data_IF_305953681322
#
_entry.id   IF_305953681322
#
_cell.length_a   1.000
_cell.length_b   1.000
_cell.length_c   1.000
_cell.angle_alpha   90.00
_cell.angle_beta   90.00
_cell.angle_gamma   90.00
#
_symmetry.space_group_name_H-M   'P 1'
#
loop_
_entity.id
_entity.type
_entity.pdbx_description
1 polymer ?
#
# COMPACT_ATOMS: atom_id res chain seq x y z
N UNK A 1 1.73 -10.00 14.24
CA UNK A 1 1.26 -8.30 14.74
C UNK A 1 2.18 -7.55 14.52
N UNK A 2 3.21 -8.00 13.60
CA UNK A 2 4.46 -7.14 13.02
C UNK A 2 5.02 -7.05 12.07
N UNK A 3 3.63 -7.63 10.75
CA UNK A 3 3.95 -7.06 9.19
C UNK A 3 4.02 -5.90 8.65
N UNK A 4 3.03 -5.72 8.83
CA UNK A 4 2.47 -3.95 8.50
C UNK A 4 4.04 -3.23 8.68
N UNK A 5 4.58 -3.12 10.16
CA UNK A 5 5.65 -2.15 10.64
C UNK A 5 6.57 -2.67 10.25
N UNK A 6 7.21 -3.91 9.67
CA UNK A 6 8.51 -4.74 9.80
C UNK A 6 8.33 -4.34 7.63
N UNK A 7 7.52 -4.82 7.13
CA UNK A 7 7.39 -3.75 5.85
C UNK A 7 7.73 -2.50 5.56
N UNK A 8 7.04 -1.62 6.50
CA UNK A 8 7.00 -0.27 6.67
C UNK A 8 8.84 -0.32 6.78
N UNK A 9 9.38 -0.19 7.70
CA UNK A 9 11.05 -0.43 7.87
C UNK A 9 11.78 -0.47 7.18
N UNK A 10 11.48 -1.94 5.83
CA UNK A 10 12.60 -2.83 4.68
C UNK A 10 12.47 -1.66 3.73
N UNK A 11 11.31 -1.03 3.48
CA UNK A 11 10.82 -0.74 1.62
C UNK A 11 10.59 0.21 1.90
N UNK A 12 10.95 1.57 3.04
CA UNK A 12 10.34 3.06 3.04
C UNK A 12 11.44 3.67 2.37
N UNK A 13 11.30 4.86 1.78
CA UNK A 13 12.23 5.60 1.52
C UNK A 13 11.82 6.83 1.71
N UNK A 14 13.00 7.86 2.16
CA UNK A 14 12.81 9.32 2.54
C UNK A 14 12.16 10.38 1.35
N UNK A 15 12.18 10.05 0.25
CA UNK A 15 11.79 10.44 -0.89
C UNK A 15 10.84 10.11 -2.42
N UNK A 16 10.10 9.57 -1.13
CA UNK A 16 8.75 8.87 -1.92
C UNK A 16 7.52 10.21 -3.08
N UNK A 17 7.23 10.07 -4.15
CA UNK A 17 6.36 11.37 -4.73
C UNK A 17 5.11 10.41 -4.08
N UNK A 18 4.25 11.33 -3.97
CA UNK A 18 2.71 10.69 -3.24
C UNK A 18 2.06 9.58 -3.95
N UNK A 19 2.19 9.93 -5.09
CA UNK A 19 1.90 8.44 -6.16
C UNK A 19 2.69 6.60 -5.88
N UNK A 20 4.07 7.12 -4.91
CA UNK A 20 4.89 5.73 -4.48
C UNK A 20 4.31 6.15 -3.43
N UNK A 21 4.23 7.07 -2.15
CA UNK A 21 3.52 6.91 -0.71
C UNK A 21 2.14 6.44 -0.77
N UNK A 22 1.42 6.27 -1.67
CA UNK A 22 -0.18 5.65 -1.64
C UNK A 22 0.15 4.34 -2.49
N UNK A 23 0.76 4.19 -3.29
CA UNK A 23 1.18 2.62 -3.14
C UNK A 23 1.43 1.59 -2.18
N UNK A 24 2.74 2.42 -1.41
CA UNK A 24 3.25 1.79 -0.55
C UNK A 24 2.55 1.36 0.57
N UNK A 25 1.25 2.35 0.93
CA UNK A 25 0.23 2.16 1.97
C UNK A 25 -0.47 0.87 1.81
N UNK A 26 -0.80 0.99 0.31
CA UNK A 26 -1.57 0.05 -0.11
C UNK A 26 -1.08 -1.41 0.07
N UNK A 27 0.41 -1.74 -0.50
CA UNK A 27 1.31 -2.81 -0.55
C UNK A 27 1.39 -3.20 1.17
N UNK A 28 1.48 -2.13 2.22
CA UNK A 28 1.95 -2.17 3.88
C UNK A 28 0.38 -3.13 4.20
N UNK A 29 -0.75 -2.67 4.19
CA UNK A 29 -1.88 -3.19 4.02
C UNK A 29 -2.47 -4.12 3.48
N UNK A 30 -1.71 -4.41 2.29
CA UNK A 30 -2.28 -6.04 1.86
C UNK A 30 -1.13 -6.69 2.97
N UNK A 31 0.20 -6.55 2.90
CA UNK A 31 0.76 -7.19 3.98
C UNK A 31 0.31 -7.72 5.44
N UNK A 32 -0.70 -6.78 5.51
CA UNK A 32 -0.97 -6.87 7.18
C UNK A 32 -2.82 -7.18 7.42
N UNK A 33 -3.30 -7.90 6.17
CA UNK A 33 -4.43 -8.59 6.13
C UNK A 33 -4.31 -9.30 5.22
N UNK A 34 -5.41 -10.78 5.48
CA UNK A 34 -5.33 -12.21 5.04
C UNK A 34 -6.54 -11.94 3.30
N UNK A 35 -6.91 -10.50 3.03
CA UNK A 35 -8.25 -10.66 2.09
C UNK A 35 -7.40 -9.22 0.92
N UNK A 36 -7.88 -9.68 -0.08
CA UNK A 36 -7.46 -8.77 -1.30
C UNK A 36 -8.32 -7.42 -1.10
N UNK A 37 -7.38 -6.48 -0.94
CA UNK A 37 -7.76 -4.78 -0.81
C UNK A 37 -8.80 -4.23 -2.26
N UNK A 38 -10.20 -4.04 -1.99
CA UNK A 38 -10.61 -3.43 -3.28
C UNK A 38 -11.23 -2.44 -2.90
N UNK A 39 -12.17 -1.81 -3.67
CA UNK A 39 -12.84 -0.28 -3.26
C UNK A 39 -13.87 -0.70 -2.35
N UNK A 40 -14.66 -1.75 -2.10
CA UNK A 40 -15.33 -2.00 -0.98
C UNK A 40 -14.83 -2.29 0.67
N UNK A 41 -13.83 -2.52 0.39
CA UNK A 41 -13.23 -3.11 1.81
C UNK A 41 -12.21 -2.23 2.24
N UNK A 42 -11.51 -1.13 1.17
CA UNK A 42 -10.15 -0.26 1.66
C UNK A 42 -11.18 1.24 1.55
N UNK A 43 -10.84 1.97 2.81
CA UNK A 43 -10.44 3.51 2.52
C UNK A 43 -9.26 4.17 2.73
N UNK A 44 -9.30 4.82 1.69
CA UNK A 44 -7.82 5.64 2.00
C UNK A 44 -8.68 7.08 2.28
N UNK A 45 -7.69 8.33 2.87
CA UNK A 45 -7.32 9.55 2.73
C UNK A 45 -6.35 10.06 2.66
N UNK A 46 -5.80 11.17 2.15
CA UNK A 46 -4.73 11.84 2.49
C UNK A 46 -5.15 13.76 3.00
N UNK A 47 -3.75 14.15 3.13
CA UNK A 47 -3.86 15.22 3.56
C UNK A 47 -2.62 15.84 2.63
N UNK A 48 -2.66 16.52 1.76
CA UNK A 48 -0.87 17.24 1.12
C UNK A 48 -0.41 18.24 1.78
N UNK A 49 0.53 18.34 1.75
CA UNK A 49 1.53 19.53 2.30
C UNK A 49 0.63 20.72 1.88
N UNK A 50 1.06 20.51 0.00
CA UNK A 50 0.44 22.09 -0.97
C UNK A 50 -0.90 22.75 0.07
N UNK A 51 -1.59 21.84 0.08
CA UNK A 51 -3.21 21.98 -0.11
C UNK A 51 -3.74 22.14 1.58
N UNK A 52 -2.89 20.94 2.68
CA UNK A 52 -3.58 21.02 3.59
C UNK A 52 -4.74 21.02 4.00
N UNK A 53 -5.61 20.29 2.43
CA UNK A 53 -6.92 19.78 2.40
C UNK A 53 -7.06 18.40 3.27
N UNK A 54 -8.13 18.40 3.89
CA UNK A 54 -8.22 16.58 3.83
C UNK A 54 -9.20 16.52 2.65
N UNK A 55 -8.65 14.92 1.76
CA UNK A 55 -9.67 14.54 0.72
C UNK A 55 -9.44 13.01 1.15
N UNK A 56 -10.63 12.99 1.48
CA UNK A 56 -11.42 11.11 0.98
C UNK A 56 -11.67 10.71 -0.23
N UNK A 57 -10.77 9.49 -0.56
CA UNK A 57 -10.77 9.04 -1.93
C UNK A 57 -12.31 8.24 -1.62
N UNK A 58 -12.73 8.54 -3.23
CA UNK A 58 -14.18 7.81 -4.01
C UNK A 58 -13.45 6.43 -4.16
N UNK A 59 -14.56 5.75 -4.35
CA UNK A 59 -14.42 4.36 -5.13
C UNK A 59 -13.43 4.47 -6.13
N UNK A 60 -13.71 5.15 -7.21
CA UNK A 60 -13.06 5.01 -8.47
C UNK A 60 -11.36 5.57 -8.45
N UNK A 61 -11.36 6.36 -7.54
CA UNK A 61 -9.75 6.67 -6.66
C UNK A 61 -9.43 5.52 -6.51
N UNK A 62 -9.79 4.62 -5.50
CA UNK A 62 -9.63 3.49 -4.63
C UNK A 62 -8.82 2.96 -5.75
N UNK A 63 -9.76 2.49 -6.56
CA UNK A 63 -9.64 1.79 -7.61
C UNK A 63 -8.46 1.60 -8.27
N UNK A 64 -8.20 2.88 -9.15
CA UNK A 64 -7.42 3.68 -9.93
C UNK A 64 -5.48 3.19 -9.07
N UNK A 65 -5.50 3.84 -7.48
CA UNK A 65 -4.51 3.46 -7.08
C UNK A 65 -4.29 2.11 -6.55
N UNK A 66 -5.75 0.95 -6.61
CA UNK A 66 -5.42 -0.32 -6.27
C UNK A 66 -4.90 -1.56 -7.69
N UNK A 67 -5.35 -0.71 -8.70
CA UNK A 67 -4.62 -1.15 -9.81
C UNK A 67 -3.55 -0.96 -10.04
N UNK A 68 -2.74 0.03 -9.93
CA UNK A 68 -1.25 0.48 -9.98
C UNK A 68 -0.42 -0.16 -8.72
N UNK A 69 -1.05 -1.15 -8.12
CA UNK A 69 -0.32 -2.07 -6.48
C UNK A 69 -0.66 -3.86 -7.94
N UNK A 70 -1.29 -3.78 -8.90
CA UNK A 70 -1.77 -5.40 -9.00
C UNK A 70 -0.64 -5.80 -10.46
N UNK A 71 -0.06 -4.54 -10.99
CA UNK A 71 0.72 -4.58 -12.22
C UNK A 71 2.29 -5.16 -11.71
N UNK A 72 2.23 -5.14 -10.60
CA UNK A 72 3.93 -5.61 -10.32
C UNK A 72 3.88 -7.42 -9.76
N UNK A 73 4.81 -8.32 -10.71
CA UNK A 73 4.81 -9.13 -10.46
C UNK A 73 5.49 -9.56 -8.98
N UNK A 74 4.82 -10.48 -8.53
CA UNK A 74 5.30 -11.62 -7.02
C UNK A 74 6.64 -11.87 -6.95
N UNK A 75 7.69 -11.65 -6.66
CA UNK A 75 8.74 -12.25 -5.91
C UNK A 75 8.25 -13.12 -5.36
N UNK A 76 8.27 -14.64 -5.52
CA UNK A 76 7.36 -15.66 -4.37
C UNK A 76 9.10 -15.40 -3.10
N UNK A 77 8.54 -15.67 -2.27
CA UNK A 77 9.32 -15.89 -0.88
C UNK A 77 10.01 -16.93 -1.28
N UNK A 78 11.48 -16.84 -1.48
CA UNK A 78 12.47 -18.12 -1.38
C UNK A 78 12.06 -19.03 -0.53
N UNK A 79 11.25 -20.36 -0.47
CA UNK A 79 11.96 -21.24 0.62
C UNK A 79 13.40 -21.13 1.44
N UNK A 80 13.13 -21.07 2.59
CA UNK A 80 14.24 -21.44 3.09
C UNK A 80 14.71 -22.94 2.81
N UNK A 81 15.66 -23.94 2.58
CA UNK A 81 15.81 -25.17 2.56
C UNK A 81 15.52 -25.50 4.43
N UNK A 82 14.81 -26.58 5.09
CA UNK A 82 14.86 -26.83 6.31
C UNK A 82 15.60 -28.22 5.85
N UNK A 83 16.85 -27.96 6.34
CA UNK A 83 18.01 -29.32 6.65
C UNK A 83 17.24 -30.42 7.92
#
# INVERSE_FOLDING_TARGET
>A
EATARDYLKENYKENMTFDETVTFTLKTLKESINETPTKENTRLAYIKSEDKKFHMCSKDEIEKFLNLIKEEPKEEPKEEPKT
#
